data_IF_512807498707
#
_entry.id   IF_512807498707
#
_cell.length_a   1.000
_cell.length_b   1.000
_cell.length_c   1.000
_cell.angle_alpha   90.00
_cell.angle_beta   90.00
_cell.angle_gamma   90.00
#
_symmetry.space_group_name_H-M   'P 1'
#
loop_
_entity.id
_entity.type
_entity.pdbx_description
1 polymer ?
#
# COMPACT_ATOMS: atom_id res chain seq x y z
N UNK A 1 -3.11 -12.40 -17.18
CA UNK A 1 -3.62 -11.19 -16.66
C UNK A 1 -4.15 -11.65 -15.51
N UNK A 2 -3.80 -11.93 -14.07
CA UNK A 2 -4.06 -12.33 -12.87
C UNK A 2 -5.16 -11.91 -12.41
N UNK A 3 -6.89 -12.15 -12.82
CA UNK A 3 -7.95 -12.16 -12.47
C UNK A 3 -8.88 -12.30 -11.15
N UNK A 4 -7.59 -11.53 -10.36
CA UNK A 4 -7.68 -11.55 -9.10
C UNK A 4 -8.85 -10.15 -8.82
N UNK A 5 -9.86 -9.84 -8.42
CA UNK A 5 -10.89 -8.95 -7.72
C UNK A 5 -10.38 -7.44 -7.17
N UNK A 6 -9.17 -6.97 -7.64
CA UNK A 6 -8.49 -5.77 -6.78
C UNK A 6 -8.95 -4.59 -6.57
N UNK A 7 -9.44 -4.82 -5.26
CA UNK A 7 -10.18 -3.60 -4.39
C UNK A 7 -9.92 -2.61 -5.45
N UNK A 8 -9.12 -1.78 -5.00
CA UNK A 8 -8.45 -0.57 -5.95
C UNK A 8 -7.66 -0.77 -7.44
N UNK A 9 -7.84 -0.08 -8.43
CA UNK A 9 -6.60 0.40 -9.63
C UNK A 9 -5.68 0.75 -9.40
N UNK A 10 -5.07 -0.58 -8.51
CA UNK A 10 -3.73 0.10 -8.03
C UNK A 10 -2.54 -0.37 -9.29
N UNK A 11 -1.92 0.87 -9.46
CA UNK A 11 -1.18 0.80 -10.57
C UNK A 11 0.25 -0.42 -10.52
N UNK A 12 -0.14 -1.64 -10.65
CA UNK A 12 1.13 -3.07 -10.48
C UNK A 12 2.29 -2.38 -10.66
N UNK A 13 2.40 -1.66 -12.20
CA UNK A 13 4.01 -0.81 -12.41
C UNK A 13 4.70 -0.69 -11.19
N UNK A 14 3.86 0.40 -10.21
CA UNK A 14 4.80 0.57 -9.20
C UNK A 14 5.71 0.01 -8.33
N UNK A 15 5.37 -1.20 -8.36
CA UNK A 15 6.24 -2.31 -7.52
C UNK A 15 7.37 -2.94 -8.53
N UNK A 16 7.56 -2.57 -9.90
CA UNK A 16 8.16 -3.35 -10.44
C UNK A 16 9.52 -2.48 -10.67
N UNK A 17 10.55 -3.31 -10.48
CA UNK A 17 11.87 -2.65 -11.36
C UNK A 17 12.06 -1.89 -12.13
N UNK A 18 10.78 -1.79 -12.95
CA UNK A 18 11.23 -0.59 -14.39
C UNK A 18 10.64 0.32 -14.15
N UNK A 19 9.94 0.99 -12.55
CA UNK A 19 9.66 1.89 -12.01
C UNK A 19 11.07 3.02 -11.65
N UNK A 20 11.22 4.08 -12.32
CA UNK A 20 12.07 4.69 -12.11
C UNK A 20 12.25 4.84 -10.43
N UNK A 21 11.22 5.59 -10.14
CA UNK A 21 10.81 5.94 -8.10
C UNK A 21 11.30 4.34 -7.58
N UNK A 22 10.73 3.22 -7.68
CA UNK A 22 11.04 2.25 -7.00
C UNK A 22 12.49 1.52 -7.33
N UNK A 23 13.12 2.38 -7.89
CA UNK A 23 14.16 1.83 -8.21
C UNK A 23 15.43 2.73 -7.18
N UNK A 24 15.41 4.02 -7.64
CA UNK A 24 16.17 4.56 -6.67
C UNK A 24 15.42 4.78 -5.05
N UNK A 25 14.19 4.07 -4.67
CA UNK A 25 14.08 3.81 -3.45
C UNK A 25 14.98 2.62 -3.06
N UNK A 26 15.02 1.57 -4.01
CA UNK A 26 15.83 -0.32 -3.69
C UNK A 26 17.04 0.31 -3.19
N UNK A 27 17.62 1.50 -3.82
CA UNK A 27 19.11 2.13 -3.75
C UNK A 27 19.24 2.48 -2.83
N UNK A 28 18.51 3.24 -2.24
CA UNK A 28 18.38 4.52 -1.33
C UNK A 28 18.79 3.48 0.12
N UNK A 29 17.32 2.70 0.08
CA UNK A 29 17.36 1.61 1.12
C UNK A 29 18.36 0.70 1.34
N UNK A 30 19.04 0.37 0.48
CA UNK A 30 20.22 -0.78 0.34
C UNK A 30 21.65 0.29 1.24
N UNK A 31 21.72 1.62 1.06
CA UNK A 31 22.52 2.79 1.51
C UNK A 31 22.14 2.67 2.85
N UNK A 32 21.06 2.68 3.24
CA UNK A 32 20.73 3.26 4.85
C UNK A 32 20.14 1.77 5.47
N UNK A 33 21.00 0.46 4.79
CA UNK A 33 21.12 -0.78 5.43
C UNK A 33 19.88 -1.65 5.36
N UNK A 34 18.88 -1.41 4.56
CA UNK A 34 17.83 -2.27 4.03
C UNK A 34 17.57 -3.15 2.85
N UNK A 35 19.07 -3.63 3.02
CA UNK A 35 18.93 -4.70 2.07
C UNK A 35 17.80 -5.80 2.25
N UNK A 36 17.75 -6.26 3.94
CA UNK A 36 16.57 -7.60 3.77
C UNK A 36 15.38 -6.84 3.48
N UNK A 37 14.94 -6.24 3.36
CA UNK A 37 14.06 -5.23 2.75
C UNK A 37 13.52 -5.02 1.31
N UNK A 38 14.70 -4.78 1.51
CA UNK A 38 14.83 -4.82 -0.78
C UNK A 38 14.25 -6.37 -1.17
N UNK A 39 14.93 -6.84 -0.64
CA UNK A 39 14.90 -8.46 -0.46
C UNK A 39 13.01 -9.07 -0.38
N UNK A 40 12.61 -8.43 0.91
CA UNK A 40 10.90 -9.03 1.40
C UNK A 40 10.41 -8.18 -0.47
N UNK A 41 10.96 -7.00 -0.80
CA UNK A 41 9.82 -5.86 -1.66
C UNK A 41 10.17 -6.91 -2.86
N UNK A 42 11.50 -7.80 -3.26
CA UNK A 42 11.35 -9.05 -4.59
C UNK A 42 10.34 -9.52 -4.35
N UNK A 43 10.53 -10.62 -3.52
CA UNK A 43 9.26 -11.45 -2.88
C UNK A 43 7.93 -11.25 -3.68
N UNK A 44 7.44 -9.89 -2.86
CA UNK A 44 6.83 -8.92 -2.76
C UNK A 44 6.19 -9.38 -4.64
N UNK A 45 6.76 -8.68 -5.12
CA UNK A 45 6.92 -8.21 -6.46
C UNK A 45 6.82 -9.72 -7.71
N UNK A 46 7.39 -10.36 -7.09
CA UNK A 46 7.66 -11.84 -7.83
C UNK A 46 6.26 -12.25 -7.00
N UNK A 47 5.54 -12.47 -6.04
CA UNK A 47 4.08 -12.69 -5.82
C UNK A 47 3.28 -12.03 -6.45
N UNK A 48 2.87 -10.96 -7.09
CA UNK A 48 2.05 -9.76 -7.38
C UNK A 48 1.89 -10.04 -8.55
N UNK A 49 3.30 -10.55 -9.42
CA UNK A 49 3.11 -11.10 -10.95
C UNK A 49 2.99 -12.54 -10.99
N UNK A 50 2.58 -13.58 -10.03
CA UNK A 50 2.23 -14.62 -9.69
C UNK A 50 0.67 -14.75 -9.50
N UNK A 51 0.42 -13.69 -9.01
CA UNK A 51 -1.44 -13.25 -8.74
C UNK A 51 -1.41 -13.84 -7.59
N UNK A 52 0.05 -13.94 -6.32
CA UNK A 52 -0.44 -14.47 -5.04
C UNK A 52 -0.44 -13.08 -4.07
N UNK A 53 -2.06 -12.69 -4.03
CA UNK A 53 -2.49 -11.52 -3.42
C UNK A 53 -1.91 -11.65 -2.32
N UNK A 54 -2.30 -12.69 -1.39
CA UNK A 54 -2.15 -12.98 -0.57
C UNK A 54 -0.92 -13.10 0.86
N UNK A 55 0.20 -13.48 -0.37
CA UNK A 55 1.65 -13.30 -0.41
C UNK A 55 1.97 -12.29 0.24
N UNK A 56 1.72 -11.52 -1.11
CA UNK A 56 2.25 -10.04 -1.49
C UNK A 56 1.43 -9.38 -0.44
N UNK A 57 0.19 -9.24 0.45
CA UNK A 57 -0.59 -8.29 1.28
C UNK A 57 0.20 -8.86 2.41
N UNK A 58 1.06 -9.97 2.50
CA UNK A 58 1.73 -10.45 3.95
C UNK A 58 3.26 -10.02 3.93
N UNK A 59 3.77 -9.79 3.17
CA UNK A 59 4.85 -9.15 2.67
C UNK A 59 5.09 -7.62 2.81
N UNK A 60 4.52 -7.01 2.16
CA UNK A 60 4.08 -5.88 2.69
C UNK A 60 4.07 -5.14 3.87
N UNK A 61 2.90 -5.99 4.33
CA UNK A 61 2.66 -6.13 5.61
C UNK A 61 3.99 -5.62 6.33
N UNK A 62 4.56 -6.68 6.40
CA UNK A 62 5.84 -7.05 7.47
C UNK A 62 6.72 -5.77 6.38
N UNK A 63 6.97 -5.35 5.51
CA UNK A 63 7.75 -4.03 4.55
C UNK A 63 7.68 -3.13 5.43
N UNK A 64 5.62 -2.97 5.58
CA UNK A 64 5.14 -1.87 6.60
C UNK A 64 5.71 -1.92 7.65
N UNK A 65 6.24 -2.44 8.24
CA UNK A 65 5.91 -2.86 9.97
C UNK A 65 7.48 -2.03 10.38
N UNK A 66 8.21 -2.68 9.39
CA UNK A 66 9.52 -2.35 9.38
C UNK A 66 9.69 -0.85 8.76
N UNK A 67 9.28 -0.40 7.84
CA UNK A 67 9.35 0.98 7.87
C UNK A 67 8.84 2.08 9.22
N UNK A 68 7.90 1.10 9.71
CA UNK A 68 7.48 2.22 10.68
C UNK A 68 8.26 2.29 12.26
N UNK A 69 8.60 0.94 12.53
CA UNK A 69 10.07 1.33 13.23
C UNK A 69 11.13 2.22 13.00
N UNK A 70 11.93 2.14 11.89
CA UNK A 70 12.19 3.27 11.54
C UNK A 70 11.73 4.50 11.47
N UNK A 71 10.76 5.27 11.06
CA UNK A 71 10.15 5.83 11.22
C UNK A 71 10.07 6.94 12.81
N UNK A 72 10.08 5.50 13.83
CA UNK A 72 9.95 5.79 15.41
C UNK A 72 11.15 5.86 16.02
N UNK A 73 12.27 5.68 15.44
CA UNK A 73 14.25 5.93 15.72
C UNK A 73 14.19 7.00 15.49
N UNK A 74 14.64 7.72 16.95
CA UNK A 74 15.22 8.92 17.22
C UNK A 74 14.04 10.49 16.71
N UNK A 75 15.35 11.30 16.31
CA UNK A 75 14.41 12.41 16.00
C UNK A 75 13.58 12.98 14.36
N UNK A 76 12.26 12.88 14.00
CA UNK A 76 12.15 12.80 12.58
C UNK A 76 12.59 13.22 11.75
N UNK A 77 13.15 14.44 12.14
CA UNK A 77 14.01 15.53 11.27
C UNK A 77 14.95 14.43 10.30
N UNK A 78 15.85 13.54 11.46
CA UNK A 78 16.78 12.53 11.16
C UNK A 78 16.34 11.52 10.49
N UNK A 79 14.75 11.17 9.81
CA UNK A 79 14.32 10.07 9.64
C UNK A 79 14.93 10.30 7.79
N UNK A 80 15.36 9.45 7.08
CA UNK A 80 15.63 9.20 5.95
C UNK A 80 14.59 9.04 5.21
N UNK A 81 14.51 9.98 3.92
CA UNK A 81 13.05 9.91 2.91
C UNK A 81 12.61 8.47 2.17
N UNK A 82 13.97 7.79 2.09
CA UNK A 82 13.27 6.75 1.57
C UNK A 82 12.44 5.45 2.74
N UNK A 83 12.26 5.54 4.10
CA UNK A 83 11.94 4.69 4.68
C UNK A 83 10.59 5.31 4.85
N UNK A 84 10.21 6.68 4.56
CA UNK A 84 9.00 7.45 4.14
C UNK A 84 8.22 6.98 3.02
N UNK A 85 9.15 7.00 2.19
CA UNK A 85 9.05 6.68 1.02
C UNK A 85 8.26 5.14 0.89
N UNK A 86 9.29 4.24 1.64
CA UNK A 86 8.45 2.89 1.99
C UNK A 86 7.32 2.30 2.48
N UNK A 87 7.16 3.36 3.48
CA UNK A 87 6.39 3.42 4.13
C UNK A 87 4.78 3.67 3.17
N UNK A 88 4.64 4.75 2.49
CA UNK A 88 3.58 5.22 1.46
C UNK A 88 3.68 3.78 0.84
N UNK A 89 4.63 3.32 -0.22
CA UNK A 89 4.20 1.92 -0.61
C UNK A 89 3.86 1.09 -0.13
N UNK A 90 4.15 0.69 0.55
CA UNK A 90 4.18 -0.45 1.71
C UNK A 90 2.44 -0.40 1.97
N UNK A 91 1.69 0.65 2.38
CA UNK A 91 0.46 1.21 2.64
C UNK A 91 -0.76 1.05 1.93
N UNK A 92 -0.06 1.60 0.53
CA UNK A 92 -0.84 1.38 -0.98
C UNK A 92 -1.22 -0.07 -1.01
N UNK A 93 -0.03 -0.86 -1.19
CA UNK A 93 -0.19 -2.02 -1.76
C UNK A 93 -0.43 -3.16 -0.76
N UNK A 94 -0.67 -3.37 0.56
CA UNK A 94 -1.43 -3.57 1.81
C UNK A 94 -3.12 -3.04 1.45
N UNK A 95 -3.29 -2.03 1.14
CA UNK A 95 -4.57 -1.66 0.79
C UNK A 95 -5.13 -2.89 -0.63
N UNK A 96 -4.15 -2.33 -1.69
CA UNK A 96 -4.53 -2.79 -2.36
C UNK A 96 -4.62 -4.33 -2.51
N UNK A 97 -4.05 -4.95 -2.03
CA UNK A 97 -4.34 -6.66 -1.52
C UNK A 97 -5.22 -7.01 -0.65
N UNK A 98 -5.83 -6.22 -0.10
CA UNK A 98 -6.99 -6.85 1.02
C UNK A 98 -8.14 -7.34 0.45
N UNK A 99 -7.95 -8.47 0.90
CA UNK A 99 -9.34 -9.59 0.51
C UNK A 99 -10.47 -9.84 0.93
N UNK A 100 -10.74 -8.93 2.00
CA UNK A 100 -12.26 -9.45 2.87
C UNK A 100 -13.35 -8.19 2.41
N UNK A 101 -13.54 -7.84 1.08
CA UNK A 101 -14.58 -6.98 1.00
C UNK A 101 -16.39 -7.67 1.39
N UNK A 102 -16.54 -9.13 1.92
CA UNK A 102 -17.17 -9.61 1.98
C UNK A 102 -18.06 -9.67 2.43
N UNK A 103 -18.07 -9.63 4.14
CA UNK A 103 -18.70 -9.29 5.09
C UNK A 103 -19.10 -8.16 6.13
N UNK A 104 -18.42 -7.19 6.31
CA UNK A 104 -18.32 -5.64 6.19
C UNK A 104 -17.84 -4.77 5.83
N UNK A 105 -18.24 -4.02 5.00
CA UNK A 105 -17.52 -3.57 3.33
C UNK A 105 -17.50 -2.17 4.08
N UNK A 106 -17.92 -1.45 4.82
CA UNK A 106 -17.86 -0.21 5.45
C UNK A 106 -16.56 -0.30 6.80
N UNK A 107 -16.81 -0.95 7.85
CA UNK A 107 -15.61 -0.84 8.14
C UNK A 107 -14.41 -1.28 8.19
N UNK A 108 -14.37 -1.89 6.98
CA UNK A 108 -13.05 -2.29 6.31
C UNK A 108 -12.59 -1.14 5.31
N UNK A 109 -13.79 -0.52 4.85
CA UNK A 109 -12.96 0.70 4.09
C UNK A 109 -12.83 1.77 4.90
N UNK A 110 -13.31 2.00 5.94
CA UNK A 110 -12.46 2.71 7.16
C UNK A 110 -11.46 3.05 7.67
N UNK A 111 -10.76 1.19 7.79
CA UNK A 111 -10.01 0.63 8.19
C UNK A 111 -8.64 1.20 6.96
N UNK A 112 -8.97 0.73 5.92
CA UNK A 112 -7.97 0.89 4.64
C UNK A 112 -7.82 2.79 4.60
N UNK A 113 -8.48 3.36 4.65
CA UNK A 113 -8.84 4.95 4.49
C UNK A 113 -8.14 5.90 6.10
N UNK A 114 -8.03 4.99 7.18
CA UNK A 114 -7.08 5.13 7.75
C UNK A 114 -5.70 4.62 7.99
N UNK A 115 -5.57 3.83 7.48
CA UNK A 115 -4.43 3.43 6.79
C UNK A 115 -3.47 4.19 6.05
N UNK A 116 -4.39 5.14 4.75
CA UNK A 116 -3.86 5.58 3.54
C UNK A 116 -3.78 7.34 4.80
N UNK A 117 -4.44 7.28 5.24
CA UNK A 117 -4.11 8.73 5.95
C UNK A 117 -3.13 9.08 6.41
N UNK A 118 -2.60 7.84 7.62
CA UNK A 118 -1.79 7.74 8.45
C UNK A 118 0.03 7.58 7.14
N UNK A 119 -0.46 7.06 5.72
CA UNK A 119 0.85 7.31 5.35
C UNK A 119 0.79 8.47 4.30
N UNK A 120 -0.12 9.53 4.23
CA UNK A 120 -0.23 10.41 4.33
C UNK A 120 0.75 11.44 4.98
N UNK A 121 0.50 11.09 6.10
CA UNK A 121 1.16 11.92 7.34
C UNK A 121 2.17 11.76 7.39
N UNK A 122 2.85 10.03 7.51
CA UNK A 122 3.92 9.64 8.01
C UNK A 122 4.92 9.42 6.24
N UNK A 123 4.33 9.60 4.84
CA UNK A 123 4.63 9.35 3.78
C UNK A 123 6.17 9.99 3.76
N UNK A 124 6.47 9.80 2.68
CA UNK A 124 7.84 10.30 1.59
C UNK A 124 7.03 11.16 0.42
N UNK A 125 7.85 12.18 -0.01
CA UNK A 125 7.00 12.87 -0.79
C UNK A 125 6.93 11.92 -2.19
N UNK A 126 7.89 10.79 -2.29
CA UNK A 126 7.96 10.02 -3.97
C UNK A 126 6.34 9.62 -4.41
N UNK A 127 5.80 9.14 -3.10
CA UNK A 127 3.98 8.13 -3.44
C UNK A 127 2.56 9.01 -3.14
N UNK A 128 3.18 10.18 -2.98
CA UNK A 128 2.20 11.09 -2.40
C UNK A 128 0.78 11.23 -3.17
N UNK A 129 0.96 11.31 -4.54
CA UNK A 129 -0.12 11.23 -5.55
C UNK A 129 -0.88 10.15 -5.76
N UNK A 130 0.39 8.70 -5.34
CA UNK A 130 -0.30 7.50 -5.56
C UNK A 130 -1.18 7.11 -4.25
N UNK A 131 -0.74 7.34 -3.27
CA UNK A 131 -1.76 7.47 -1.84
C UNK A 131 -3.39 8.72 -1.88
N UNK A 132 -3.14 9.55 -2.78
CA UNK A 132 -4.10 10.64 -3.11
C UNK A 132 -4.90 9.56 -3.66
N UNK A 133 -4.42 8.79 -4.73
CA UNK A 133 -5.70 8.45 -5.31
C UNK A 133 -5.65 7.24 -5.36
N UNK A 134 -5.44 6.36 -4.10
CA UNK A 134 -5.87 5.60 -3.11
C UNK A 134 -6.79 5.50 -2.43
N UNK A 135 -6.87 7.09 -1.42
CA UNK A 135 -8.00 7.02 -1.03
C UNK A 135 -9.08 7.69 -1.93
N UNK A 136 -8.69 8.35 -2.62
CA UNK A 136 -9.70 9.38 -3.96
C UNK A 136 -10.68 7.47 -4.40
N UNK A 137 -9.96 6.65 -4.79
CA UNK A 137 -10.94 5.52 -5.13
C UNK A 137 -11.64 5.11 -3.76
N UNK A 138 -10.90 5.01 -2.67
CA UNK A 138 -11.72 4.16 -1.70
C UNK A 138 -13.01 4.80 -1.79
N UNK A 139 -12.81 6.69 -1.69
CA UNK A 139 -14.05 7.41 -1.03
C UNK A 139 -15.15 6.99 -2.43
N UNK A 140 -15.11 6.72 -3.76
CA UNK A 140 -15.54 6.97 -4.30
C UNK A 140 -16.75 5.03 -4.49
N UNK A 141 -15.83 4.47 -4.24
CA UNK A 141 -16.30 2.83 -3.55
C UNK A 141 -17.25 3.11 -1.88
N UNK A 142 -16.74 3.96 -1.31
CA UNK A 142 -17.47 4.23 -0.29
C UNK A 142 -18.89 4.65 -0.60
N UNK A 143 -19.10 5.65 -1.56
CA UNK A 143 -20.12 6.57 -1.88
C UNK A 143 -21.06 5.30 -3.35
N UNK A 144 -20.42 4.72 -3.96
CA UNK A 144 -21.42 3.59 -4.38
C UNK A 144 -21.98 2.81 -3.54
N UNK A 145 -21.53 2.61 -2.69
CA UNK A 145 -22.11 1.33 -1.59
C UNK A 145 -23.39 1.79 -1.11
N UNK A 146 -23.28 3.22 -0.69
CA UNK A 146 -24.16 3.76 0.27
C UNK A 146 -25.65 4.05 -0.73
N UNK A 147 -25.05 4.38 -1.84
CA UNK A 147 -26.45 4.70 -3.00
C UNK A 147 -26.93 3.35 -3.76
N UNK A 148 -26.50 2.19 -3.36
CA UNK A 148 -27.26 0.91 -3.86
C UNK A 148 -29.01 0.67 -2.54
N UNK A 149 -29.80 1.17 -3.50
CA UNK A 149 -31.11 0.94 -2.43
C UNK A 149 -31.84 0.03 -1.84
N UNK A 150 -31.53 -0.34 -0.60
CA UNK A 150 -32.00 -1.78 -0.01
C UNK A 150 -33.02 -1.86 -1.08
N UNK A 151 -33.40 -3.33 -1.28
CA UNK A 151 -34.72 -3.70 -2.31
C UNK A 151 -35.42 -4.06 -0.91
N UNK A 152 -36.70 -3.46 -0.46
CA UNK A 152 -37.41 -3.98 0.78
C UNK A 152 -38.25 -4.57 -0.17
N UNK A 153 -38.21 -6.43 0.11
CA UNK A 153 -39.60 -7.15 -0.06
C UNK A 153 -40.95 -6.63 0.61
N UNK A 154 -41.67 -6.12 -0.60
CA UNK A 154 -42.86 -6.17 -0.19
C UNK A 154 -43.98 -7.29 -0.11
#
# INVERSE_FOLDING_TARGET
MPQGSTVLSFDWNLLQNSCPQFNTLQQDLKADGGSEVCRLLAKAANAAKGGDSATCERLMGIVKQVAWEKLHTGHWKDVRVCWRDLYSVSSIATAAFSKKADSDSSARTQELLRELDLAVLMGGPAYRSHVDAAIATLHVMAQRKVRSPSRSPC
#
